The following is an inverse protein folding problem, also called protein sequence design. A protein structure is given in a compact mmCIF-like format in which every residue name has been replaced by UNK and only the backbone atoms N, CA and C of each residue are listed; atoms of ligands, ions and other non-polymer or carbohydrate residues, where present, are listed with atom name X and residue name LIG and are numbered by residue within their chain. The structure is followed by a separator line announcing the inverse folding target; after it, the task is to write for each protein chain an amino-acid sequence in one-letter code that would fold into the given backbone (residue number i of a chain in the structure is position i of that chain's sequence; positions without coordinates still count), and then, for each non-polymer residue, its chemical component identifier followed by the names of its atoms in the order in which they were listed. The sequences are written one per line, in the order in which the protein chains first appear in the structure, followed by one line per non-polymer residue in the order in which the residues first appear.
data_IF_941186275458
#
_entry.id   IF_941186275458
#
_cell.length_a   1.000
_cell.length_b   1.000
_cell.length_c   1.000
_cell.angle_alpha   90.00
_cell.angle_beta   90.00
_cell.angle_gamma   90.00
#
_symmetry.space_group_name_H-M   'P 1'
#
loop_
_entity.id
_entity.type
_entity.pdbx_description
1 polymer ?
#
# COMPACT_ATOMS: atom_id res chain seq x y z
N UNK A 1 19.82 7.15 -20.07
CA UNK A 1 19.98 6.31 -19.26
C UNK A 1 19.16 6.11 -18.17
N UNK A 2 18.08 5.28 -17.81
CA UNK A 2 16.90 5.10 -17.04
C UNK A 2 16.94 3.91 -16.54
N UNK A 3 16.28 3.87 -14.84
CA UNK A 3 16.34 2.81 -14.51
C UNK A 3 14.67 2.03 -14.08
N UNK A 4 14.34 1.29 -14.43
CA UNK A 4 12.70 0.80 -13.56
C UNK A 4 13.30 -0.19 -12.61
N UNK A 5 12.45 -0.02 -11.67
CA UNK A 5 12.20 -1.01 -10.34
C UNK A 5 13.23 -0.03 -9.27
N UNK A 6 13.51 -0.13 -8.13
CA UNK A 6 14.08 -1.40 -7.23
C UNK A 6 12.65 -1.55 -6.70
N UNK A 7 12.83 -2.42 -5.73
CA UNK A 7 11.80 -3.12 -5.37
C UNK A 7 10.99 -2.62 -3.81
N UNK A 8 12.27 -2.86 -3.08
CA UNK A 8 12.54 -2.64 -1.41
C UNK A 8 13.04 -1.01 -0.77
N UNK A 9 12.39 -0.36 -0.41
CA UNK A 9 12.61 1.25 0.43
C UNK A 9 14.39 1.10 0.33
N UNK A 10 14.82 0.08 1.19
CA UNK A 10 16.29 0.00 0.99
C UNK A 10 17.23 -0.11 -0.02
N UNK A 11 16.90 -0.71 -0.79
CA UNK A 11 17.96 -0.53 -2.19
C UNK A 11 17.41 0.42 -3.22
N UNK A 12 16.01 1.21 -2.85
CA UNK A 12 15.83 2.70 -3.32
C UNK A 12 16.89 3.59 -2.68
N UNK A 13 16.87 3.71 -1.94
CA UNK A 13 17.52 4.75 -0.60
C UNK A 13 19.05 4.27 -1.11
N UNK A 14 20.06 3.25 -1.38
CA UNK A 14 20.70 2.90 -1.77
C UNK A 14 21.56 3.76 -3.10
N UNK A 15 20.13 3.64 -4.43
CA UNK A 15 20.99 3.96 -5.48
C UNK A 15 20.77 4.96 -5.66
N UNK A 16 20.31 6.00 -4.49
CA UNK A 16 19.91 7.58 -5.06
C UNK A 16 20.71 8.16 -5.27
N UNK A 17 22.47 7.85 -4.38
CA UNK A 17 23.35 8.91 -4.76
C UNK A 17 23.96 8.68 -6.72
N UNK A 18 24.08 7.79 -6.42
CA UNK A 18 24.49 7.39 -8.21
C UNK A 18 23.82 7.95 -9.07
N UNK A 19 22.38 7.59 -8.77
CA UNK A 19 20.98 8.78 -9.65
C UNK A 19 21.45 9.81 -9.98
N UNK A 20 21.75 10.55 -8.67
CA UNK A 20 21.83 12.17 -8.46
C UNK A 20 23.82 12.14 -9.31
N UNK A 21 24.89 11.69 -8.56
CA UNK A 21 25.80 11.75 -9.55
C UNK A 21 25.70 11.62 -11.05
N UNK A 22 25.26 10.56 -11.64
CA UNK A 22 25.32 10.14 -12.91
C UNK A 22 24.33 11.32 -13.55
N UNK A 23 23.10 11.52 -13.18
CA UNK A 23 22.29 12.60 -13.29
C UNK A 23 21.08 11.46 -14.47
N UNK A 24 20.87 10.42 -13.77
CA UNK A 24 19.92 9.01 -14.32
C UNK A 24 18.35 9.22 -13.55
N UNK A 25 17.46 8.95 -14.13
CA UNK A 25 15.91 8.94 -13.48
C UNK A 25 15.87 7.39 -13.03
N UNK A 26 15.18 6.99 -12.17
CA UNK A 26 14.79 5.85 -11.56
C UNK A 26 13.31 6.46 -11.49
N UNK A 27 12.37 5.34 -12.80
CA UNK A 27 10.84 4.93 -12.38
C UNK A 27 10.47 4.36 -11.23
N UNK A 28 10.29 4.34 -10.06
CA UNK A 28 9.86 3.64 -8.92
C UNK A 28 8.04 3.01 -8.79
N UNK A 29 7.99 2.05 -9.18
CA UNK A 29 6.59 1.97 -9.36
C UNK A 29 6.03 0.90 -8.36
N UNK A 30 6.57 0.67 -6.70
CA UNK A 30 6.26 0.11 -5.60
C UNK A 30 5.55 1.41 -4.98
N UNK A 31 4.89 1.16 -3.70
CA UNK A 31 4.70 1.91 -2.45
C UNK A 31 5.84 2.17 -1.38
N UNK A 32 5.89 3.15 -0.96
CA UNK A 32 6.73 3.51 0.06
C UNK A 32 6.48 4.39 1.31
N UNK A 33 7.23 3.89 2.35
CA UNK A 33 6.95 4.45 3.45
C UNK A 33 7.19 6.37 3.69
N UNK A 34 7.07 7.48 3.02
CA UNK A 34 7.01 8.53 2.84
C UNK A 34 8.76 9.37 3.36
N UNK A 35 8.53 10.31 3.36
CA UNK A 35 9.84 10.99 3.67
C UNK A 35 10.62 11.33 3.09
N UNK A 36 10.53 11.18 1.75
CA UNK A 36 11.45 11.09 0.87
C UNK A 36 11.45 11.90 -0.26
N UNK A 37 11.94 13.13 -0.70
CA UNK A 37 11.70 13.15 -2.35
C UNK A 37 12.90 13.68 -3.28
N UNK A 38 13.41 12.96 -4.05
CA UNK A 38 14.50 12.93 -4.90
C UNK A 38 13.85 13.61 -6.23
N UNK A 39 14.54 14.36 -6.80
CA UNK A 39 14.42 14.66 -8.48
C UNK A 39 14.94 13.68 -9.83
N UNK A 40 15.41 12.55 -9.12
CA UNK A 40 16.02 12.07 -9.84
C UNK A 40 15.01 10.72 -9.64
N UNK A 41 14.24 10.56 -8.92
CA UNK A 41 13.23 9.39 -8.82
C UNK A 41 11.81 10.00 -9.18
N UNK A 42 11.03 9.32 -9.98
CA UNK A 42 9.24 9.21 -10.22
C UNK A 42 9.11 8.29 -9.46
N UNK A 43 8.06 8.68 -8.15
CA UNK A 43 7.26 7.85 -7.33
C UNK A 43 5.70 7.35 -7.92
N UNK A 44 6.12 6.29 -8.69
CA UNK A 44 4.58 5.75 -9.12
C UNK A 44 3.48 4.40 -8.28
N UNK A 45 4.05 4.44 -7.35
CA UNK A 45 3.41 3.15 -6.10
C UNK A 45 2.77 3.71 -5.46
N UNK A 46 2.66 5.19 -4.82
CA UNK A 46 1.89 5.39 -3.21
C UNK A 46 2.62 6.08 -2.43
N UNK A 47 2.51 7.28 -1.24
CA UNK A 47 3.11 7.48 -0.51
C UNK A 47 1.79 6.85 0.76
N UNK A 48 2.06 7.60 2.13
CA UNK A 48 1.22 6.88 2.96
C UNK A 48 0.13 7.41 3.02
N UNK A 49 -0.63 8.55 2.81
CA UNK A 49 -1.56 9.38 2.77
C UNK A 49 -2.41 9.19 1.43
N UNK A 50 -1.87 7.53 0.37
CA UNK A 50 -2.76 7.74 -0.23
C UNK A 50 -3.14 6.04 -0.69
N UNK A 51 -2.46 5.36 0.73
CA UNK A 51 -2.37 3.69 1.20
C UNK A 51 -2.54 3.20 2.66
N UNK A 52 -1.73 3.85 3.51
CA UNK A 52 -1.69 3.71 4.75
C UNK A 52 -3.18 4.37 5.60
N UNK A 53 -3.24 5.76 5.64
CA UNK A 53 -3.75 6.36 6.21
C UNK A 53 -5.32 5.88 6.09
N UNK A 54 -5.84 5.87 4.69
CA UNK A 54 -7.19 5.37 3.97
C UNK A 54 -7.45 3.68 4.88
N UNK A 55 -6.66 3.43 4.94
CA UNK A 55 -6.82 2.04 5.60
C UNK A 55 -7.00 1.91 6.86
N UNK A 56 -6.37 2.46 7.79
CA UNK A 56 -6.36 2.86 8.96
C UNK A 56 -7.42 3.10 9.62
N UNK A 57 -8.13 4.68 8.96
CA UNK A 57 -8.96 5.14 9.50
C UNK A 57 -10.27 4.07 9.11
N UNK A 58 -10.55 3.42 7.83
CA UNK A 58 -11.34 2.46 7.60
C UNK A 58 -11.50 0.97 8.71
N UNK A 59 -10.55 0.61 9.13
CA UNK A 59 -10.00 -0.25 9.89
C UNK A 59 -10.71 -0.10 11.65
N UNK A 60 -10.63 1.61 11.78
CA UNK A 60 -10.53 1.95 13.08
C UNK A 60 -12.31 2.47 13.23
N UNK A 61 -12.85 2.83 11.99
CA UNK A 61 -14.27 2.76 12.14
C UNK A 61 -15.08 1.46 12.34
N UNK A 62 -14.03 0.40 11.21
CA UNK A 62 -15.12 -1.12 11.11
C UNK A 62 -14.65 -1.64 12.15
N UNK A 63 -13.49 -2.00 12.98
CA UNK A 63 -13.25 -2.94 13.55
C UNK A 63 -12.92 -2.32 15.35
N UNK A 64 -12.55 -1.41 15.56
CA UNK A 64 -12.15 -0.80 16.16
C UNK A 64 -11.08 -0.27 16.75
N UNK A 65 -10.57 0.05 18.22
CA UNK A 65 -9.26 1.01 17.94
C UNK A 65 -8.16 0.86 18.95
N UNK A 66 -8.00 -1.06 19.14
CA UNK A 66 -6.99 -1.32 19.86
C UNK A 66 -6.25 -2.46 18.88
N UNK A 67 -5.29 -1.82 18.47
CA UNK A 67 -4.09 -2.15 17.58
C UNK A 67 -2.87 -3.03 17.94
N UNK A 68 -2.29 -4.18 16.81
CA UNK A 68 -1.23 -4.59 16.78
C UNK A 68 -0.53 -4.35 15.55
N UNK A 69 0.94 -3.42 15.87
CA UNK A 69 1.46 -3.33 14.39
C UNK A 69 3.01 -4.33 14.59
N UNK A 70 2.66 -4.92 13.65
CA UNK A 70 3.80 -5.87 13.34
C UNK A 70 4.75 -5.26 12.02
N UNK A 71 6.07 -5.69 11.79
CA UNK A 71 6.93 -5.19 10.50
C UNK A 71 7.82 -5.95 10.35
N UNK A 72 8.37 -6.05 9.45
CA UNK A 72 9.75 -5.98 8.66
C UNK A 72 11.02 -5.20 9.58
N UNK A 73 11.96 -5.72 10.34
CA UNK A 73 13.34 -5.44 10.96
C UNK A 73 14.07 -4.19 9.54
N UNK A 74 13.48 -3.30 8.85
CA UNK A 74 13.61 -2.10 8.53
C UNK A 74 12.92 -1.27 7.73
N UNK A 75 13.40 0.19 7.12
CA UNK A 75 12.63 1.31 6.97
C UNK A 75 11.69 0.78 6.79
N UNK A 76 11.22 0.34 5.67
CA UNK A 76 9.47 0.46 5.60
C UNK A 76 8.68 0.13 6.76
N UNK A 77 9.05 -1.30 7.44
CA UNK A 77 8.56 -1.36 8.50
C UNK A 77 8.42 -0.85 10.10
N UNK A 78 9.59 0.23 10.39
CA UNK A 78 9.29 1.25 11.08
C UNK A 78 8.92 2.01 10.76
N UNK A 79 8.90 2.64 9.57
CA UNK A 79 8.38 4.01 9.56
C UNK A 79 6.71 3.92 9.17
N UNK A 80 6.28 2.51 8.62
CA UNK A 80 4.78 2.70 8.31
C UNK A 80 4.04 2.00 9.63
N UNK A 81 4.64 1.41 10.57
CA UNK A 81 4.32 1.24 12.16
C UNK A 81 4.39 2.70 12.80
N UNK A 82 5.17 3.35 12.60
CA UNK A 82 5.99 5.23 13.17
C UNK A 82 4.42 6.08 12.86
N UNK A 83 4.17 5.58 11.64
CA UNK A 83 2.66 6.41 10.91
C UNK A 83 0.94 5.85 11.74
N UNK A 84 1.46 4.49 11.76
CA UNK A 84 0.29 3.37 12.20
C UNK A 84 -0.16 4.19 13.76
N UNK A 85 0.80 4.41 14.40
CA UNK A 85 1.02 4.67 15.40
C UNK A 85 0.53 5.98 16.30
N UNK A 86 1.08 6.77 15.59
CA UNK A 86 0.42 8.56 15.32
C UNK A 86 -0.81 8.50 14.68
N UNK A 87 -1.69 7.84 14.22
CA UNK A 87 -2.81 7.85 13.59
C UNK A 87 -3.74 7.22 14.37
N UNK A 88 -3.48 5.68 14.88
CA UNK A 88 -4.24 5.14 16.07
C UNK A 88 -4.72 6.00 17.08
N UNK A 89 -2.79 6.48 18.30
CA UNK A 89 -3.20 6.77 19.27
C UNK A 89 -4.06 8.73 19.03
N UNK A 90 -3.67 9.45 17.84
CA UNK A 90 -4.44 10.90 17.13
C UNK A 90 -5.90 10.81 17.49
N UNK A 91 -6.55 9.32 17.19
CA UNK A 91 -7.45 9.24 16.65
C UNK A 91 -8.38 8.71 17.98
N UNK A 92 -7.41 8.31 19.43
CA UNK A 92 -7.95 7.89 20.84
C UNK A 92 -8.25 6.36 20.70
N UNK A 93 -7.21 5.83 19.90
CA UNK A 93 -7.43 4.60 19.97
C UNK A 93 -5.73 3.73 21.06
N UNK A 94 -5.23 2.65 21.14
CA UNK A 94 -4.36 2.04 21.60
C UNK A 94 -3.73 1.28 20.67
N UNK A 95 -1.96 1.72 20.57
CA UNK A 95 -1.30 0.58 20.07
C UNK A 95 -1.17 -0.38 21.24
N UNK A 96 -1.48 -1.92 21.48
CA UNK A 96 -1.48 -2.64 22.04
C UNK A 96 -0.55 -3.60 22.47
N UNK A 97 0.14 -3.47 21.01
CA UNK A 97 1.93 -4.90 20.84
C UNK A 97 2.39 -4.14 19.73
N UNK A 98 3.73 -4.21 19.76
CA UNK A 98 4.54 -3.59 18.47
C UNK A 98 5.69 -4.80 18.30
N UNK A 99 5.68 -5.09 17.24
CA UNK A 99 7.05 -6.49 17.27
C UNK A 99 7.72 -6.29 15.82
N UNK A 100 8.68 -6.37 15.72
CA UNK A 100 9.73 -6.30 14.12
C UNK A 100 10.52 -7.68 14.11
N UNK A 101 10.27 -8.80 12.85
CA UNK A 101 10.66 -9.68 12.63
C UNK A 101 11.65 -9.68 11.51
N UNK A 102 13.07 -10.34 11.67
CA UNK A 102 13.95 -10.22 10.94
C UNK A 102 13.31 -10.65 9.05
N UNK A 103 14.00 -9.90 7.87
CA UNK A 103 13.70 -10.89 6.64
C UNK A 103 13.70 -12.19 6.53
N UNK A 104 12.91 -13.14 6.20
CA UNK A 104 12.92 -14.37 6.39
C UNK A 104 12.74 -15.36 6.95
N UNK A 105 12.37 -14.74 8.52
CA UNK A 105 12.07 -15.17 9.53
C UNK A 105 10.84 -16.28 10.05
N UNK A 106 10.41 -16.96 9.35
CA UNK A 106 9.45 -17.95 9.65
C UNK A 106 8.95 -18.59 10.73
N UNK A 107 9.81 -18.11 12.09
CA UNK A 107 9.28 -18.67 13.47
C UNK A 107 8.72 -17.19 14.01
N UNK A 108 6.98 -17.58 13.53
CA UNK A 108 5.79 -16.44 14.11
C UNK A 108 5.25 -16.57 15.59
N UNK A 109 5.37 -18.11 15.78
CA UNK A 109 4.98 -18.81 17.10
C UNK A 109 4.93 -17.57 18.22
N UNK A 110 5.71 -17.43 18.70
CA UNK A 110 5.34 -16.43 19.78
C UNK A 110 4.88 -14.77 19.45
N UNK A 111 4.74 -14.64 18.22
CA UNK A 111 4.34 -13.19 17.76
C UNK A 111 2.56 -13.14 18.11
N UNK A 112 2.35 -14.93 17.70
CA UNK A 112 0.72 -14.82 17.33
C UNK A 112 0.09 -14.92 19.01
N UNK A 113 1.04 -16.55 19.68
CA UNK A 113 0.82 -15.92 21.37
C UNK A 113 0.75 -14.80 21.80
N UNK A 114 1.54 -13.72 21.55
CA UNK A 114 1.70 -12.36 22.11
C UNK A 114 0.09 -11.33 21.64
N UNK A 115 0.33 -11.60 20.25
CA UNK A 115 -1.10 -11.05 19.58
C UNK A 115 -2.26 -12.17 20.56
N UNK A 116 -2.99 -13.19 20.49
CA UNK A 116 -3.95 -13.58 21.01
C UNK A 116 -4.12 -13.38 22.34
N UNK A 117 -2.83 -13.57 23.22
CA UNK A 117 -3.01 -13.20 24.58
C UNK A 117 -3.34 -11.53 25.22
N UNK A 118 -3.38 -10.53 23.97
CA UNK A 118 -3.91 -9.27 23.97
C UNK A 118 -5.48 -8.88 23.53
N UNK A 119 -6.36 -8.48 24.37
CA UNK A 119 -7.39 -7.56 23.52
C UNK A 119 -7.36 -7.01 22.67
N UNK A 120 -7.50 -7.21 21.50
CA UNK A 120 -6.96 -6.50 19.77
C UNK A 120 -8.41 -6.65 18.80
N UNK A 121 -7.85 -5.32 18.55
CA UNK A 121 -9.53 -5.20 17.19
C UNK A 121 -8.74 -5.75 15.47
N UNK A 122 -7.90 -5.16 15.58
CA UNK A 122 -6.93 -5.64 14.18
C UNK A 122 -5.24 -5.32 13.83
N UNK A 123 -4.64 -6.02 13.49
CA UNK A 123 -3.61 -6.25 13.31
C UNK A 123 -3.20 -5.67 11.90
N UNK A 124 -1.74 -4.35 11.75
CA UNK A 124 -1.54 -4.16 10.97
C UNK A 124 -0.15 -4.96 10.26
N UNK A 125 0.05 -5.32 9.39
CA UNK A 125 0.92 -6.31 9.31
C UNK A 125 1.93 -5.72 7.81
N UNK A 126 3.02 -5.47 8.09
CA UNK A 126 3.86 -4.61 7.36
C UNK A 126 5.21 -5.32 7.40
N UNK A 127 5.08 -7.04 7.53
CA UNK A 127 6.04 -8.15 6.90
C UNK A 127 5.99 -8.20 5.63
N UNK A 128 7.18 -8.79 4.96
CA UNK A 128 7.55 -8.54 3.82
C UNK A 128 7.36 -10.40 3.01
N UNK A 129 6.96 -10.68 2.41
CA UNK A 129 7.14 -12.02 1.61
C UNK A 129 7.09 -13.20 2.80
N UNK A 130 7.85 -14.30 2.60
CA UNK A 130 8.08 -15.44 3.34
C UNK A 130 7.48 -15.00 4.74
N UNK A 131 7.69 -14.14 5.52
CA UNK A 131 7.23 -14.07 6.82
C UNK A 131 6.38 -13.80 6.93
N UNK A 132 5.27 -12.57 6.25
CA UNK A 132 4.05 -12.75 5.66
C UNK A 132 3.47 -13.20 6.09
N UNK A 133 3.54 -14.66 4.64
CA UNK A 133 2.60 -15.44 4.36
C UNK A 133 2.66 -16.40 5.92
N UNK A 134 3.62 -17.06 6.19
CA UNK A 134 4.14 -17.98 7.79
C UNK A 134 3.27 -17.43 9.02
N UNK A 135 3.41 -15.54 8.70
CA UNK A 135 2.32 -15.05 9.90
C UNK A 135 1.03 -15.36 9.43
N UNK A 136 0.41 -15.09 8.12
CA UNK A 136 -0.99 -14.79 8.05
C UNK A 136 -1.53 -16.02 8.23
N UNK A 137 -0.85 -17.37 7.94
CA UNK A 137 -0.94 -18.74 7.71
C UNK A 137 -1.38 -19.24 9.21
N UNK A 138 -0.32 -19.19 10.27
CA UNK A 138 -0.09 -19.63 11.34
C UNK A 138 -1.29 -18.63 12.11
N UNK A 139 -1.82 -17.76 11.87
CA UNK A 139 -2.30 -17.02 12.83
C UNK A 139 -4.09 -17.34 12.25
N UNK A 140 -4.40 -17.37 11.08
CA UNK A 140 -5.43 -17.84 10.12
C UNK A 140 -6.17 -19.38 11.22
N UNK A 141 -4.60 -20.14 11.74
CA UNK A 141 -5.05 -21.63 12.33
C UNK A 141 -5.22 -21.42 13.95
N UNK A 142 -4.71 -20.44 14.35
CA UNK A 142 -4.36 -20.63 15.42
C UNK A 142 -5.82 -19.36 15.83
N UNK A 143 -6.20 -18.35 15.32
CA UNK A 143 -7.81 -18.05 15.02
C UNK A 143 -9.27 -18.92 15.20
N UNK A 144 -8.82 -19.73 14.26
CA UNK A 144 -9.81 -21.01 14.07
C UNK A 144 -10.03 -21.87 15.54
N UNK A 145 -8.62 -22.37 15.95
CA UNK A 145 -8.44 -23.33 16.89
C UNK A 145 -9.55 -22.56 18.14
N UNK A 146 -9.10 -21.34 18.17
CA UNK A 146 -9.43 -20.42 19.50
C UNK A 146 -11.16 -19.77 18.91
N UNK A 147 -11.82 -20.53 17.87
CA UNK A 147 -13.29 -19.84 17.66
C UNK A 147 -13.39 -18.43 17.44
N UNK A 148 -12.17 -17.65 16.79
CA UNK A 148 -12.25 -16.11 16.77
C UNK A 148 -11.75 -15.64 15.70
N UNK A 149 -12.33 -14.46 15.10
CA UNK A 149 -12.05 -13.58 14.21
C UNK A 149 -11.12 -12.39 14.30
N UNK A 150 -10.16 -12.47 13.23
CA UNK A 150 -9.11 -10.79 13.79
C UNK A 150 -9.23 -10.75 12.62
N UNK A 151 -9.18 -9.30 11.99
CA UNK A 151 -9.18 -8.14 11.04
C UNK A 151 -6.97 -8.06 10.94
N UNK A 152 -6.57 -8.24 9.81
CA UNK A 152 -5.57 -7.88 9.30
C UNK A 152 -5.42 -7.29 8.12
N UNK A 153 -4.26 -5.67 8.16
CA UNK A 153 -3.93 -4.61 7.31
C UNK A 153 -3.32 -4.65 6.60
N UNK A 154 -2.80 -4.45 5.69
CA UNK A 154 -1.87 -4.48 4.67
C UNK A 154 -1.55 -3.55 3.60
N UNK A 155 -0.59 -3.13 3.17
CA UNK A 155 -0.46 -1.99 2.22
C UNK A 155 0.22 -2.98 1.15
N UNK A 156 0.69 -3.48 1.08
CA UNK A 156 2.18 -4.76 0.57
C UNK A 156 1.32 -5.56 0.22
N UNK A 157 0.52 -6.48 0.26
CA UNK A 157 -0.11 -7.71 0.00
C UNK A 157 -1.65 -7.73 -1.00
N UNK A 158 -0.96 -8.45 -1.83
CA UNK A 158 -1.96 -8.07 -3.41
C UNK A 158 -2.20 -9.19 -3.86
N UNK A 159 -2.53 -9.60 -4.84
CA UNK A 159 -3.29 -10.55 -5.52
C UNK A 159 -1.67 -11.49 -6.15
N UNK A 160 -0.87 -11.11 -6.30
CA UNK A 160 0.78 -11.85 -6.49
C UNK A 160 0.36 -13.03 -5.03
N UNK A 161 0.45 -12.78 -4.34
CA UNK A 161 0.74 -13.24 -2.87
C UNK A 161 -0.46 -14.37 -2.79
N UNK A 162 -1.61 -14.11 -3.40
CA UNK A 162 -2.78 -14.75 -2.38
C UNK A 162 -2.67 -16.31 -2.56
N UNK A 163 -2.16 -17.18 -3.39
CA UNK A 163 -2.22 -18.17 -3.71
C UNK A 163 -0.83 -18.66 -2.20
N UNK A 164 -0.41 -18.37 -1.21
CA UNK A 164 0.37 -18.20 -0.75
C UNK A 164 0.02 -18.93 0.41
N UNK A 165 -1.07 -18.12 1.03
CA UNK A 165 -1.97 -17.66 2.10
C UNK A 165 -3.52 -18.38 1.79
N UNK A 166 -3.83 -18.39 0.73
CA UNK A 166 -5.35 -18.51 0.60
C UNK A 166 -5.74 -20.07 0.56
N UNK A 167 -7.21 -20.21 1.42
CA UNK A 167 -8.13 -20.00 1.62
C UNK A 167 -7.83 -19.25 3.66
N UNK A 168 -8.00 -18.00 3.69
CA UNK A 168 -8.07 -17.74 5.21
C UNK A 168 -9.92 -17.94 5.64
N UNK A 169 -9.73 -18.68 6.49
CA UNK A 169 -11.22 -18.97 7.33
C UNK A 169 -11.74 -17.98 8.40
N UNK A 170 -10.49 -17.55 8.99
CA UNK A 170 -10.84 -16.67 10.68
C UNK A 170 -10.09 -15.22 10.34
N UNK A 171 -8.93 -14.80 9.64
CA UNK A 171 -8.06 -13.89 9.27
C UNK A 171 -9.39 -13.51 8.14
N UNK A 172 -9.41 -11.77 8.22
CA UNK A 172 -10.15 -11.08 7.47
C UNK A 172 -8.90 -10.14 7.06
N UNK A 173 -8.74 -10.27 5.69
CA UNK A 173 -7.26 -9.64 5.11
C UNK A 173 -7.77 -8.43 4.46
N UNK A 174 -7.39 -7.18 4.98
CA UNK A 174 -7.47 -6.05 4.26
C UNK A 174 -6.79 -5.81 3.63
N UNK A 175 -6.80 -5.22 2.05
CA UNK A 175 -5.27 -4.38 1.37
C UNK A 175 -5.67 -3.41 1.12
N UNK A 176 -5.13 -2.48 1.03
CA UNK A 176 -5.37 -1.03 -0.07
C UNK A 176 -3.78 -0.59 -0.94
N UNK A 177 -4.62 -0.19 -1.76
CA UNK A 177 -3.91 0.33 -2.97
C UNK A 177 -4.53 0.93 -4.30
N UNK A 178 -3.65 1.26 -4.78
CA UNK A 178 -4.02 2.19 -6.18
C UNK A 178 -4.72 1.17 -7.31
N UNK A 179 -4.67 -0.44 -7.31
CA UNK A 179 -5.39 -1.00 -8.08
C UNK A 179 -5.74 -2.23 -7.63
N UNK A 180 -6.55 -3.32 -7.85
CA UNK A 180 -7.30 -4.61 -7.92
C UNK A 180 -7.64 -5.21 -9.15
N UNK A 181 -7.33 -6.42 -9.47
CA UNK A 181 -8.26 -7.28 -10.52
C UNK A 181 -9.32 -6.73 -10.83
N UNK A 182 -10.11 -6.72 -9.59
CA UNK A 182 -11.79 -6.78 -9.43
C UNK A 182 -11.95 -5.30 -9.76
N UNK A 183 -11.32 -4.30 -10.40
CA UNK A 183 -11.91 -2.92 -10.78
C UNK A 183 -11.27 -3.15 -12.20
N UNK A 184 -10.72 -3.57 -12.71
CA UNK A 184 -10.69 -3.38 -14.42
C UNK A 184 -10.08 -5.18 -15.12
N UNK A 185 -11.30 -5.86 -15.05
CA UNK A 185 -11.60 -7.43 -15.28
C UNK A 185 -10.91 -7.35 -16.96
N UNK A 186 -11.37 -6.28 -18.00
CA UNK A 186 -11.09 -6.22 -19.11
C UNK A 186 -9.29 -5.97 -19.35
N UNK A 187 -8.97 -5.39 -18.46
CA UNK A 187 -7.53 -4.79 -19.05
C UNK A 187 -6.67 -6.62 -18.36
N UNK A 188 -6.97 -7.06 -17.36
CA UNK A 188 -6.40 -7.80 -16.55
C UNK A 188 -6.70 -9.22 -17.59
N UNK A 189 -7.83 -9.26 -18.46
CA UNK A 189 -7.53 -10.15 -19.59
C UNK A 189 -6.88 -10.28 -20.46
N UNK A 190 -6.97 -8.95 -21.19
CA UNK A 190 -5.76 -8.84 -22.30
C UNK A 190 -4.49 -8.84 -21.35
N UNK A 191 -4.06 -8.29 -20.45
CA UNK A 191 -2.55 -8.54 -19.72
C UNK A 191 -2.22 -9.85 -19.55
N UNK A 192 -3.17 -10.95 -18.98
CA UNK A 192 -3.18 -12.37 -19.41
C UNK A 192 -2.75 -13.04 -20.72
N UNK A 193 -4.14 -12.59 -21.54
CA UNK A 193 -3.65 -13.08 -22.95
C UNK A 193 -2.62 -12.84 -23.63
N UNK A 194 -1.51 -11.53 -23.58
CA UNK A 194 -0.86 -10.94 -24.34
C UNK A 194 0.78 -11.05 -23.58
N UNK A 195 0.63 -11.20 -21.89
CA UNK A 195 1.77 -11.31 -21.49
C UNK A 195 2.20 -13.13 -20.90
N UNK A 196 0.95 -13.86 -20.15
CA UNK A 196 0.78 -14.91 -20.01
C UNK A 196 0.96 -14.55 -18.04
N UNK A 197 0.63 -13.57 -17.80
CA UNK A 197 0.54 -12.60 -16.58
C UNK A 197 -0.31 -13.74 -15.63
N UNK A 198 0.06 -13.70 -14.56
CA UNK A 198 -0.22 -14.71 -13.88
C UNK A 198 -1.86 -14.27 -13.06
N UNK A 199 -1.49 -13.36 -12.55
CA UNK A 199 -1.92 -12.40 -11.34
C UNK A 199 -1.55 -10.75 -11.75
N UNK A 200 -2.49 -9.95 -11.71
CA UNK A 200 -1.82 -8.59 -12.15
C UNK A 200 -1.96 -7.82 -10.49
N UNK A 201 -0.70 -7.47 -9.79
CA UNK A 201 -0.68 -6.79 -8.74
C UNK A 201 -0.98 -4.81 -9.09
N UNK A 202 -0.82 -4.39 -7.98
CA UNK A 202 -0.73 -3.22 -8.44
C UNK A 202 0.76 -2.85 -8.27
N UNK A 203 1.55 -3.91 -8.11
CA UNK A 203 2.89 -3.71 -8.07
C UNK A 203 3.35 -3.98 -10.01
N UNK A 204 2.59 -4.82 -10.82
CA UNK A 204 2.66 -5.01 -12.06
C UNK A 204 2.32 -3.54 -12.45
N UNK A 205 1.10 -2.89 -11.81
CA UNK A 205 0.34 -1.76 -12.68
C UNK A 205 1.33 -0.58 -12.50
N UNK A 206 2.45 -0.55 -11.94
CA UNK A 206 3.18 0.54 -10.89
C UNK A 206 4.18 0.46 -12.29
N UNK A 207 4.88 -0.71 -12.60
CA UNK A 207 5.88 -1.39 -13.74
C UNK A 207 5.29 -0.90 -15.00
N UNK A 208 4.34 -1.13 -15.26
CA UNK A 208 3.05 -1.09 -16.54
C UNK A 208 3.23 0.97 -16.86
N UNK A 209 2.26 1.34 -15.59
CA UNK A 209 2.16 3.22 -15.62
C UNK A 209 3.46 3.37 -16.11
N UNK A 210 4.47 3.00 -15.18
CA UNK A 210 6.26 3.45 -15.29
C UNK A 210 6.70 3.35 -16.98
N UNK A 211 7.08 2.11 -17.33
CA UNK A 211 7.21 2.20 -18.75
C UNK A 211 6.37 3.48 -20.27
N UNK A 212 5.16 3.46 -19.72
CA UNK A 212 4.16 4.06 -20.58
C UNK A 212 4.31 5.61 -20.46
N UNK A 213 4.48 5.85 -19.11
CA UNK A 213 5.17 7.24 -19.01
C UNK A 213 6.11 7.77 -19.48
N UNK A 214 7.17 7.08 -19.40
CA UNK A 214 8.21 7.34 -19.60
C UNK A 214 8.74 7.12 -21.09
N UNK A 215 7.94 6.11 -22.07
CA UNK A 215 7.80 6.18 -23.41
C UNK A 215 7.04 7.32 -24.00
N UNK A 216 5.99 7.94 -23.35
CA UNK A 216 5.32 8.97 -23.57
C UNK A 216 6.15 10.13 -23.44
N UNK A 217 6.47 10.43 -22.46
CA UNK A 217 7.79 11.50 -22.32
C UNK A 217 8.75 11.48 -23.34
N UNK A 218 9.68 10.53 -23.27
CA UNK A 218 10.77 10.44 -24.16
C UNK A 218 10.17 10.88 -25.95
N UNK A 219 9.15 10.41 -26.40
CA UNK A 219 9.12 10.67 -27.52
C UNK A 219 8.37 12.41 -27.26
N UNK A 220 7.76 12.99 -26.41
CA UNK A 220 7.11 14.30 -26.34
C UNK A 220 8.80 15.22 -26.46
N UNK A 221 9.61 14.89 -25.35
CA UNK A 221 11.05 15.96 -25.57
C UNK A 221 11.74 15.46 -26.52
N UNK A 222 11.52 14.85 -27.59
CA UNK A 222 12.53 13.92 -28.51
C UNK A 222 13.54 14.06 -28.06
N UNK A 223 14.28 13.75 -27.14
CA UNK A 223 15.62 13.20 -26.75
C UNK A 223 15.64 12.80 -24.95
N UNK A 224 16.63 11.97 -24.59
CA UNK A 224 17.00 11.23 -23.46
C UNK A 224 17.67 12.29 -22.50
N UNK A 225 17.52 13.31 -22.48
CA UNK A 225 17.42 14.48 -21.07
C UNK A 225 16.90 14.65 -20.47
N UNK A 226 17.30 13.66 -18.75
CA UNK A 226 16.44 13.91 -17.89
C UNK A 226 15.75 14.89 -17.47
N UNK A 227 15.86 16.14 -17.51
CA UNK A 227 15.60 17.25 -17.53
C UNK A 227 14.53 17.71 -18.24
N UNK A 228 14.36 17.16 -20.10
CA UNK A 228 13.54 17.23 -20.80
C UNK A 228 12.26 16.16 -20.52
N UNK A 229 12.53 14.99 -20.34
CA UNK A 229 12.16 13.62 -19.79
C UNK A 229 10.71 14.04 -18.70
N UNK A 230 11.62 14.78 -17.90
CA UNK A 230 10.65 15.45 -16.66
C UNK A 230 9.51 15.72 -17.41
N UNK A 231 10.32 16.74 -17.73
CA UNK A 231 9.53 18.18 -18.41
C UNK A 231 8.34 17.74 -18.98
N UNK A 232 8.52 16.87 -19.77
CA UNK A 232 7.50 16.26 -20.37
C UNK A 232 6.26 15.54 -19.89
N UNK A 233 6.54 14.59 -18.59
CA UNK A 233 6.28 14.00 -18.07
C UNK A 233 5.12 15.17 -17.16
N UNK A 234 5.53 15.78 -16.35
CA UNK A 234 5.05 16.89 -16.05
C UNK A 234 3.95 17.15 -16.17
N UNK A 235 3.77 17.35 -18.08
CA UNK A 235 2.46 17.82 -18.83
C UNK A 235 1.16 16.86 -19.22
N UNK A 236 1.95 15.78 -18.39
CA UNK A 236 0.80 14.37 -19.23
C UNK A 236 -0.29 14.68 -18.27
N UNK A 237 -1.54 14.31 -18.76
CA UNK A 237 -2.18 14.08 -18.15
C UNK A 237 -2.81 13.09 -17.89
N UNK A 238 -3.96 12.51 -16.82
CA UNK A 238 -3.99 10.74 -16.49
C UNK A 238 -4.85 10.44 -17.35
N UNK A 239 -4.77 9.52 -18.42
CA UNK A 239 -5.88 9.25 -18.97
C UNK A 239 -7.36 8.69 -18.44
N UNK A 240 -7.10 7.97 -17.30
CA UNK A 240 -8.66 7.60 -16.97
C UNK A 240 -8.75 8.38 -15.65
N UNK A 241 -8.06 9.94 -15.22
CA UNK A 241 -8.67 10.86 -15.02
C UNK A 241 -8.62 12.75 -15.54
N UNK A 242 -9.29 12.71 -16.78
CA UNK A 242 -9.19 13.50 -17.56
C UNK A 242 -9.27 14.61 -16.63
N UNK A 243 -7.86 15.83 -16.99
CA UNK A 243 -7.79 16.73 -15.87
C UNK A 243 -6.76 17.17 -14.85
N UNK A 244 -6.79 15.71 -14.27
CA UNK A 244 -5.42 15.28 -13.38
C UNK A 244 -4.37 14.82 -13.72
N UNK A 245 -3.42 15.89 -13.43
CA UNK A 245 -1.80 15.06 -14.01
C UNK A 245 -1.72 14.04 -13.35
N UNK A 246 -1.05 13.33 -14.06
CA UNK A 246 -0.19 11.77 -13.55
C UNK A 246 0.96 11.61 -12.90
N UNK A 247 1.41 13.43 -13.06
CA UNK A 247 2.97 13.11 -11.63
C UNK A 247 2.71 14.79 -11.48
N UNK A 248 3.00 14.57 -10.13
CA UNK A 248 3.23 16.56 -9.84
C UNK A 248 4.69 16.16 -10.50
N UNK A 249 4.34 18.20 -10.32
CA UNK A 249 6.07 18.37 -10.80
C UNK A 249 7.18 19.13 -9.98
N UNK A 250 6.03 19.39 -8.56
CA UNK A 250 6.96 19.18 -7.43
C UNK A 250 7.37 18.77 -6.65
N UNK A 251 7.57 17.44 -6.58
CA UNK A 251 8.03 16.29 -5.58
C UNK A 251 7.81 14.78 -6.90
N UNK A 252 7.63 14.84 -8.20
CA UNK A 252 7.82 13.57 -9.42
C UNK A 252 6.68 12.09 -8.63
N UNK A 253 5.81 12.73 -7.84
CA UNK A 253 4.95 12.02 -6.88
C UNK A 253 3.74 11.45 -8.30
N UNK A 254 3.14 10.38 -8.32
CA UNK A 254 1.13 10.15 -8.89
C UNK A 254 0.56 10.65 -8.20
N UNK A 255 -0.22 10.90 -8.56
CA UNK A 255 -1.74 11.14 -8.40
C UNK A 255 -2.73 9.46 -8.53
N UNK A 256 -3.17 9.20 -7.47
CA UNK A 256 -3.50 7.88 -7.80
C UNK A 256 -4.65 7.12 -7.09
N UNK A 257 -5.54 6.54 -8.04
CA UNK A 257 -6.79 6.13 -7.17
C UNK A 257 -6.57 5.25 -6.01
N UNK A 258 -7.22 5.31 -4.87
CA UNK A 258 -7.38 4.70 -3.47
C UNK A 258 -8.12 3.90 -3.50
N UNK A 259 -8.35 2.20 -3.38
CA UNK A 259 -8.62 1.43 -2.77
C UNK A 259 -8.62 0.53 -2.15
N UNK A 260 -9.47 0.46 -0.84
CA UNK A 260 -9.66 -0.67 -0.04
C UNK A 260 -10.53 -2.31 -0.46
N UNK A 261 -9.23 -3.59 -0.33
CA UNK A 261 -9.87 -4.40 -0.96
C UNK A 261 -10.03 -5.78 0.35
N UNK A 262 -10.89 -6.44 0.62
CA UNK A 262 -10.86 -7.77 1.98
C UNK A 262 -10.64 -8.94 0.44
N UNK A 263 -9.41 -9.66 0.68
CA UNK A 263 -9.57 -11.09 0.55
C UNK A 263 -11.06 -11.83 0.78
N UNK A 264 -11.40 -13.00 -0.25
CA UNK A 264 -12.30 -13.51 0.19
C UNK A 264 -12.29 -14.65 -0.91
N UNK A 265 -11.73 -15.61 -0.01
CA UNK A 265 -11.94 -16.80 -0.68
C UNK A 265 -10.14 -16.62 -1.44
N UNK A 266 -10.10 -16.18 -2.93
CA UNK A 266 -8.84 -16.35 -3.46
C UNK A 266 -8.84 -14.67 -4.58
N UNK A 267 -9.80 -14.03 -4.35
CA UNK A 267 -9.92 -13.01 -4.59
C UNK A 267 -10.07 -11.67 -4.07
N UNK A 268 -9.75 -10.49 -4.11
CA UNK A 268 -10.00 -9.19 -3.55
C UNK A 268 -11.05 -8.35 -3.70
N UNK A 269 -11.93 -8.10 -3.03
CA UNK A 269 -14.06 -7.90 -2.92
C UNK A 269 -13.10 -6.34 -2.50
N UNK A 270 -13.84 -5.50 -3.31
CA UNK A 270 -13.48 -3.87 -3.00
C UNK A 270 -14.30 -3.69 -1.93
N UNK A 271 -13.82 -2.62 -0.92
CA UNK A 271 -14.43 -2.45 0.64
C UNK A 271 -15.24 -1.13 -0.08
N UNK A 272 -14.03 0.03 -0.34
CA UNK A 272 -14.34 1.55 -0.42
C UNK A 272 -13.09 1.94 -1.19
N UNK A 273 -13.48 3.15 -1.65
CA UNK A 273 -13.10 3.69 -3.27
C UNK A 273 -12.82 5.24 -2.76
N UNK A 274 -11.64 5.41 -2.91
CA UNK A 274 -11.97 7.10 -2.91
C UNK A 274 -12.71 7.88 -3.89
N UNK A 275 -13.53 8.43 -3.71
CA UNK A 275 -13.86 9.36 -5.33
C UNK A 275 -13.26 9.76 -6.21
N UNK A 276 -11.84 10.36 -6.00
CA UNK A 276 -11.48 11.00 -7.11
C UNK A 276 -9.89 10.27 -6.62
N UNK A 277 -8.63 10.28 -7.30
CA UNK A 277 -7.39 10.31 -7.26
C UNK A 277 -6.94 11.01 -6.32
N UNK A 278 -6.22 10.25 -5.14
CA UNK A 278 -5.51 10.87 -4.13
C UNK A 278 -4.24 10.98 -4.20
N UNK A 279 -3.87 13.02 -4.16
CA UNK A 279 -2.75 13.43 -4.30
C UNK A 279 -1.88 13.31 -3.38
N UNK A 280 -0.51 13.25 -3.69
CA UNK A 280 0.25 12.68 -2.79
C UNK A 280 0.91 13.74 -1.97
N UNK A 281 1.34 13.04 -0.68
CA UNK A 281 1.64 14.06 0.55
C UNK A 281 2.81 13.51 1.34
N UNK A 282 4.08 13.15 0.88
CA UNK A 282 4.90 11.70 1.13
C UNK A 282 5.82 12.55 2.23
N UNK A 283 5.48 13.77 2.70
CA UNK A 283 5.60 14.45 4.02
C UNK A 283 4.67 14.65 5.34
N UNK A 284 3.56 14.12 5.07
CA UNK A 284 2.08 14.25 5.54
C UNK A 284 2.07 15.68 6.06
N UNK A 285 2.51 16.73 5.58
CA UNK A 285 2.50 17.99 5.38
C UNK A 285 1.27 19.08 5.72
N UNK A 286 -0.08 17.96 4.90
CA UNK A 286 -1.26 18.50 4.24
C UNK A 286 -2.03 17.09 5.14
N UNK A 287 -1.63 16.77 5.61
CA UNK A 287 -2.73 15.58 6.22
C UNK A 287 -3.22 15.13 7.74
N UNK A 288 -4.28 15.40 7.69
CA UNK A 288 -4.27 15.33 9.00
C UNK A 288 -4.25 14.07 9.14
N UNK A 289 -3.00 13.78 10.80
CA UNK A 289 -2.65 12.30 11.45
C UNK A 289 -4.04 12.21 12.71
N UNK A 290 -4.27 13.34 12.62
CA UNK A 290 -5.64 13.00 14.01
C UNK A 290 -6.68 13.64 13.54
N UNK A 291 -7.80 12.48 13.55
CA UNK A 291 -9.70 12.82 13.38
C UNK A 291 -9.71 13.71 15.01
N UNK A 292 -10.57 14.90 14.79
CA UNK A 292 -11.10 15.31 15.81
C UNK A 292 -12.44 14.57 15.76
N UNK A 293 -12.69 13.38 16.07
CA UNK A 293 -13.83 12.64 16.38
C UNK A 293 -15.12 13.76 16.74
N UNK A 294 -15.80 14.45 15.87
CA UNK A 294 -17.17 14.46 15.81
C UNK A 294 -18.01 13.39 16.26
N UNK A 295 -18.44 13.45 17.27
CA UNK A 295 -19.27 12.46 17.33
C UNK A 295 -20.42 12.14 16.94
N UNK A 296 -20.53 11.92 15.72
CA UNK A 296 -21.37 11.46 14.65
C UNK A 296 -22.29 10.40 15.69
N UNK A 297 -23.44 10.61 16.24
CA UNK A 297 -24.50 9.98 16.84
C UNK A 297 -25.10 8.98 16.01
N UNK A 298 -24.43 7.42 16.31
CA UNK A 298 -25.06 6.13 15.70
C UNK A 298 -26.63 5.93 15.25
N UNK A 299 -26.87 6.38 13.74
CA UNK A 299 -28.54 6.42 13.72
C UNK A 299 -29.05 5.10 14.37
N UNK A 300 -29.27 4.98 15.22
CA UNK A 300 -30.30 3.91 16.06
C UNK A 300 -30.93 3.29 14.91
N UNK A 301 -30.48 1.72 14.87
CA UNK A 301 -31.63 1.33 14.17
C UNK A 301 -32.44 0.82 14.35
N UNK A 302 -33.71 1.71 13.80
CA UNK A 302 -35.32 1.33 13.84
C UNK A 302 -35.57 -0.44 13.09
N UNK A 303 -36.03 -1.02 14.08
CA UNK A 303 -36.57 -2.38 13.77
C UNK A 303 -37.61 -2.07 13.43
N UNK A 304 -37.88 -2.07 11.79
CA UNK A 304 -39.25 -1.99 11.62
C UNK A 304 -40.24 -4.06 11.63
N UNK A 305 -41.08 -3.65 12.89
CA UNK A 305 -41.63 -5.18 12.91
C UNK A 305 -43.04 -4.77 11.60
#
# INVERSE_FOLDING_TARGET
RDSFGTITSASRKEIIPDLEQHNLLLWYGCPYEGFESCEQVVYLGGCPNQTLLPLLRLALDMFGNRSWLIGSNYVWGWESNRIAREVVEGSGGTVVGEKYLHLRNSNVTELIEAILSTEVDFVLNNLVGETSYAFLRALDEACLRDRRTLAVLSCNFTEAEVAEVAPLRAVRLLSCGPFFESVDLDFCARQHLQHGAQRISHYYIGGWRAVRLFANSLREAGNSEPGAVLAALHRQHDVDSPGARSVMARNNHACLPCYIAELQQTCFQILHREPLPVMPDPYLSATELRESRTVAARPALRIVK
#
